data_IF_650318553762
#
_entry.id   IF_650318553762
#
_cell.length_a   1.000
_cell.length_b   1.000
_cell.length_c   1.000
_cell.angle_alpha   90.00
_cell.angle_beta   90.00
_cell.angle_gamma   90.00
#
_symmetry.space_group_name_H-M   'P 1'
#
loop_
_entity.id
_entity.type
_entity.pdbx_description
1 polymer ?
#
# COMPACT_ATOMS: atom_id res chain seq x y z
N UNK A 1 -13.02 26.29 -20.73
CA UNK A 1 -13.23 25.01 -20.85
C UNK A 1 -11.98 24.56 -21.86
N UNK A 2 -11.06 23.49 -21.34
CA UNK A 2 -9.72 22.99 -22.24
C UNK A 2 -10.07 21.34 -22.25
N UNK A 3 -10.07 21.33 -23.15
CA UNK A 3 -10.41 19.85 -23.24
C UNK A 3 -9.09 18.90 -23.01
N UNK A 4 -9.06 18.24 -21.53
CA UNK A 4 -7.86 16.77 -21.89
C UNK A 4 -7.70 16.10 -22.93
N UNK A 5 -6.97 16.23 -24.06
CA UNK A 5 -6.50 15.20 -24.98
C UNK A 5 -6.18 13.67 -24.37
N UNK A 6 -6.91 12.76 -24.42
CA UNK A 6 -7.44 11.65 -24.54
C UNK A 6 -6.04 11.05 -25.48
N UNK A 7 -4.96 10.87 -25.09
CA UNK A 7 -3.58 9.95 -25.83
C UNK A 7 -4.50 8.66 -25.82
N UNK A 8 -4.33 7.98 -27.26
CA UNK A 8 -4.73 7.24 -27.79
C UNK A 8 -4.32 5.85 -26.85
N UNK A 9 -5.30 5.28 -26.42
CA UNK A 9 -5.43 4.12 -25.28
C UNK A 9 -5.10 2.85 -26.29
N UNK A 10 -3.41 2.40 -26.38
CA UNK A 10 -3.55 1.03 -26.39
C UNK A 10 -3.79 -0.07 -25.55
N UNK A 11 -4.91 -0.42 -26.27
CA UNK A 11 -5.59 -1.34 -25.24
C UNK A 11 -4.59 -2.54 -25.85
N UNK A 12 -3.86 -3.36 -24.89
CA UNK A 12 -3.41 -4.48 -25.18
C UNK A 12 -4.38 -5.74 -25.45
N UNK A 13 -4.49 -6.21 -26.81
CA UNK A 13 -5.83 -6.83 -27.16
C UNK A 13 -6.73 -7.95 -26.16
N UNK A 14 -5.39 -8.34 -25.29
CA UNK A 14 -5.72 -9.07 -24.43
C UNK A 14 -4.76 -8.90 -23.09
N UNK A 15 -5.10 -8.31 -22.10
CA UNK A 15 -4.19 -8.15 -20.23
C UNK A 15 -3.92 -9.66 -20.35
N UNK A 16 -2.92 -9.58 -19.82
CA UNK A 16 -2.16 -11.21 -19.06
C UNK A 16 -2.75 -11.46 -17.72
N UNK A 17 -3.37 -12.64 -17.63
CA UNK A 17 -4.21 -13.18 -16.87
C UNK A 17 -3.36 -13.99 -15.85
N UNK A 18 -2.85 -14.31 -14.47
CA UNK A 18 -2.40 -15.20 -14.09
C UNK A 18 -3.99 -15.74 -13.33
N UNK A 19 -4.23 -17.18 -14.05
CA UNK A 19 -5.66 -17.67 -13.71
C UNK A 19 -5.30 -18.43 -12.82
N UNK A 20 -5.98 -18.53 -11.43
CA UNK A 20 -5.92 -19.11 -10.30
C UNK A 20 -6.54 -20.50 -11.05
N UNK A 21 -5.84 -21.75 -10.72
CA UNK A 21 -7.17 -22.81 -11.46
C UNK A 21 -6.96 -24.25 -10.40
N UNK A 22 -7.95 -24.83 -10.44
CA UNK A 22 -7.81 -26.06 -9.41
C UNK A 22 -6.71 -26.95 -9.76
N UNK A 23 -5.82 -27.34 -9.10
CA UNK A 23 -4.74 -28.49 -9.69
C UNK A 23 -4.75 -29.85 -9.57
N UNK A 24 -3.95 -31.00 -9.46
CA UNK A 24 -4.92 -32.24 -8.78
C UNK A 24 -4.67 -32.45 -7.71
N UNK A 25 -5.72 -32.70 -6.68
CA UNK A 25 -5.69 -33.07 -5.40
C UNK A 25 -6.22 -31.13 -4.88
N UNK A 26 -5.61 -30.92 -3.78
CA UNK A 26 -6.11 -29.91 -2.95
C UNK A 26 -4.85 -28.95 -3.64
N UNK A 27 -4.43 -28.72 -4.43
CA UNK A 27 -3.44 -27.89 -5.03
C UNK A 27 -4.28 -26.93 -5.82
N UNK A 28 -4.07 -25.47 -5.56
CA UNK A 28 -4.15 -24.73 -6.67
C UNK A 28 -2.78 -24.09 -7.11
N UNK A 29 -3.04 -24.17 -8.62
CA UNK A 29 -2.20 -23.84 -9.42
C UNK A 29 -2.16 -22.59 -10.42
N UNK A 30 -1.27 -22.05 -10.61
CA UNK A 30 -0.87 -20.53 -11.23
C UNK A 30 -0.86 -20.91 -13.01
N UNK A 31 -1.88 -20.38 -13.73
CA UNK A 31 -1.20 -20.61 -15.09
C UNK A 31 -1.52 -19.27 -15.36
N UNK A 32 0.08 -18.98 -16.68
CA UNK A 32 -0.04 -18.09 -17.73
C UNK A 32 0.05 -18.32 -18.79
N UNK A 33 -1.22 -18.08 -19.58
CA UNK A 33 -1.05 -18.18 -21.09
C UNK A 33 -1.28 -19.49 -21.78
N UNK A 34 -2.39 -20.14 -20.29
CA UNK A 34 -1.90 -21.21 -20.10
C UNK A 34 -0.84 -22.15 -19.83
N UNK A 35 0.08 -21.59 -20.00
CA UNK A 35 1.46 -22.72 -19.02
C UNK A 35 0.96 -22.80 -17.30
N UNK A 36 1.69 -23.47 -16.68
CA UNK A 36 1.75 -23.61 -15.46
C UNK A 36 2.90 -22.78 -14.86
N UNK A 37 3.08 -22.30 -13.95
CA UNK A 37 4.57 -21.37 -13.96
C UNK A 37 4.33 -21.36 -12.03
N UNK A 38 5.43 -20.96 -11.93
CA UNK A 38 5.62 -20.70 -10.42
C UNK A 38 6.08 -19.01 -10.39
N UNK A 39 5.41 -18.06 -9.64
CA UNK A 39 5.44 -16.76 -9.73
C UNK A 39 6.87 -16.71 -8.49
N UNK A 40 8.28 -16.00 -8.92
CA UNK A 40 9.34 -15.93 -7.59
C UNK A 40 9.88 -14.29 -7.87
N UNK A 41 9.52 -13.94 -7.24
CA UNK A 41 10.20 -12.12 -6.45
C UNK A 41 9.78 -11.88 -4.93
N UNK A 42 9.95 -10.10 -5.17
CA UNK A 42 9.86 -9.64 -4.04
C UNK A 42 9.22 -8.92 -3.57
N UNK A 43 8.54 -7.59 -2.59
CA UNK A 43 8.25 -6.85 -2.51
C UNK A 43 8.88 -5.80 -3.40
N UNK A 44 8.63 -4.53 -3.80
CA UNK A 44 8.99 -3.11 -4.44
C UNK A 44 8.01 -2.06 -3.92
N UNK A 45 8.71 -1.75 -2.89
CA UNK A 45 7.16 -0.40 -2.17
C UNK A 45 8.09 0.53 -1.77
N UNK A 46 8.20 1.55 -1.50
CA UNK A 46 8.65 2.44 -1.02
C UNK A 46 7.07 3.49 -0.60
N UNK A 47 7.60 3.21 0.74
CA UNK A 47 6.78 3.95 1.30
C UNK A 47 6.99 5.09 1.91
N UNK A 48 7.31 6.07 1.30
CA UNK A 48 7.98 7.55 1.61
C UNK A 48 8.00 8.43 0.20
N UNK A 49 7.92 9.67 -0.21
CA UNK A 49 8.23 10.42 -1.29
C UNK A 49 9.58 10.15 -1.47
N UNK A 50 10.46 10.28 -2.75
CA UNK A 50 9.40 9.83 -4.12
C UNK A 50 8.85 8.48 -3.88
N UNK A 51 7.77 7.87 -4.49
CA UNK A 51 7.72 6.86 -4.20
C UNK A 51 8.07 5.70 -5.08
N UNK A 52 8.35 6.31 -6.28
CA UNK A 52 8.95 5.42 -7.15
C UNK A 52 10.39 5.93 -7.51
N UNK A 53 11.70 5.00 -7.86
CA UNK A 53 13.25 5.21 -8.02
C UNK A 53 13.13 5.62 -9.41
N UNK A 54 13.95 5.99 -9.70
CA UNK A 54 14.42 6.93 -11.13
C UNK A 54 14.67 5.19 -12.16
N UNK A 55 13.92 5.71 -13.46
CA UNK A 55 14.05 4.30 -14.30
C UNK A 55 15.10 3.31 -14.52
N UNK A 56 16.20 3.95 -14.43
CA UNK A 56 17.72 3.25 -13.90
C UNK A 56 17.90 2.14 -13.25
N UNK A 57 17.66 2.68 -12.04
CA UNK A 57 17.98 1.66 -10.66
C UNK A 57 16.60 0.54 -11.03
N UNK A 58 15.69 0.79 -11.46
CA UNK A 58 14.68 -0.16 -11.80
C UNK A 58 14.79 -1.28 -12.65
N UNK A 59 15.56 -0.47 -13.99
CA UNK A 59 16.15 -1.47 -14.82
C UNK A 59 17.47 -2.58 -14.40
N UNK A 60 17.74 -1.48 -13.73
CA UNK A 60 18.97 -2.75 -12.92
C UNK A 60 18.74 -3.47 -12.12
N UNK A 61 17.45 -3.44 -10.84
CA UNK A 61 17.07 -4.12 -10.37
C UNK A 61 16.24 -5.63 -11.23
N UNK A 62 15.51 -4.57 -11.94
CA UNK A 62 14.63 -5.78 -13.04
C UNK A 62 15.60 -6.72 -13.73
N UNK A 63 16.70 -6.60 -14.29
CA UNK A 63 17.99 -7.00 -15.11
C UNK A 63 18.22 -8.12 -13.67
N UNK A 64 19.15 -7.71 -12.32
CA UNK A 64 19.17 -8.50 -11.14
C UNK A 64 18.27 -9.49 -10.88
N UNK A 65 17.09 -9.63 -10.74
CA UNK A 65 15.79 -10.33 -10.35
C UNK A 65 15.50 -11.26 -11.70
N UNK A 66 15.74 -11.07 -12.90
CA UNK A 66 15.78 -11.90 -14.18
C UNK A 66 16.75 -12.47 -14.34
N UNK A 67 18.27 -12.19 -13.95
CA UNK A 67 19.09 -12.68 -13.84
C UNK A 67 19.43 -13.89 -13.05
N UNK A 68 19.00 -13.55 -11.55
CA UNK A 68 19.29 -14.06 -10.13
C UNK A 68 18.27 -15.29 -10.58
N UNK A 69 17.21 -15.25 -10.95
CA UNK A 69 16.34 -16.21 -10.87
C UNK A 69 17.19 -17.50 -11.77
N UNK A 70 17.78 -17.33 -13.27
CA UNK A 70 17.98 -18.29 -13.63
C UNK A 70 19.72 -18.42 -13.37
N UNK A 71 20.45 -18.18 -12.48
CA UNK A 71 21.51 -17.84 -12.29
C UNK A 71 20.89 -19.24 -10.58
N UNK A 72 20.08 -19.26 -10.06
CA UNK A 72 20.11 -19.61 -8.93
C UNK A 72 19.29 -21.29 -9.59
N UNK A 73 19.64 -21.55 -10.94
CA UNK A 73 19.18 -23.13 -11.05
C UNK A 73 18.01 -23.31 -10.93
N UNK A 74 17.11 -22.33 -9.70
CA UNK A 74 15.74 -22.96 -9.28
C UNK A 74 14.92 -23.82 -10.50
N UNK A 75 14.50 -24.83 -10.35
CA UNK A 75 13.91 -25.34 -10.92
C UNK A 75 12.02 -26.09 -9.99
N UNK A 76 10.73 -25.34 -10.48
CA UNK A 76 9.95 -25.61 -9.86
C UNK A 76 9.44 -27.34 -9.91
N UNK A 77 9.00 -27.91 -8.09
CA UNK A 77 8.42 -28.88 -8.39
C UNK A 77 7.44 -29.49 -9.52
N UNK A 78 7.49 -30.17 -10.65
CA UNK A 78 6.16 -30.50 -11.70
C UNK A 78 5.06 -30.78 -10.76
N UNK A 79 3.87 -30.34 -11.79
CA UNK A 79 2.58 -30.49 -11.36
C UNK A 79 2.41 -31.83 -11.02
N UNK A 80 1.19 -32.29 -10.17
CA UNK A 80 0.51 -33.24 -9.84
C UNK A 80 0.80 -34.84 -10.55
N UNK A 81 0.52 -34.08 -12.16
CA UNK A 81 0.54 -34.97 -13.21
C UNK A 81 1.67 -35.06 -13.83
N UNK A 82 2.88 -34.71 -13.41
CA UNK A 82 4.14 -34.82 -13.60
C UNK A 82 4.46 -33.80 -15.31
N UNK A 83 3.63 -32.95 -15.33
CA UNK A 83 3.76 -31.46 -16.34
C UNK A 83 4.97 -30.52 -15.71
N UNK A 84 6.37 -30.00 -16.46
CA UNK A 84 7.11 -29.79 -16.31
C UNK A 84 6.03 -28.04 -15.38
N UNK A 85 6.79 -27.44 -15.40
CA UNK A 85 7.07 -25.77 -14.11
C UNK A 85 7.64 -24.64 -14.79
N UNK A 86 7.39 -23.71 -14.93
CA UNK A 86 8.74 -22.81 -15.31
C UNK A 86 8.30 -21.62 -14.23
N UNK A 87 9.76 -21.86 -13.63
CA UNK A 87 9.74 -19.77 -12.95
C UNK A 87 9.66 -18.89 -13.57
N UNK A 88 8.74 -17.89 -13.10
CA UNK A 88 8.51 -16.54 -13.95
C UNK A 88 8.97 -15.57 -12.42
N UNK A 89 10.06 -14.75 -13.08
CA UNK A 89 10.60 -13.64 -12.38
C UNK A 89 9.41 -12.53 -11.82
N UNK A 90 9.14 -12.56 -10.97
CA UNK A 90 7.68 -10.86 -10.31
C UNK A 90 8.22 -9.89 -9.28
N UNK A 91 7.29 -8.73 -9.34
CA UNK A 91 7.04 -7.74 -7.67
C UNK A 91 5.89 -7.70 -7.94
N UNK A 92 6.06 -7.17 -6.11
CA UNK A 92 4.69 -6.84 -5.54
C UNK A 92 4.59 -5.33 -5.92
N UNK A 93 4.15 -4.51 -6.70
CA UNK A 93 4.64 -2.81 -6.60
C UNK A 93 3.98 -1.98 -5.83
N UNK A 94 4.60 -1.59 -4.80
CA UNK A 94 3.47 -0.22 -3.84
C UNK A 94 3.02 0.30 -5.10
N UNK A 95 1.96 0.37 -4.74
CA UNK A 95 0.61 1.38 -5.23
C UNK A 95 0.24 2.45 -3.66
N UNK A 96 1.11 3.60 -3.46
CA UNK A 96 0.56 4.44 -2.45
C UNK A 96 -0.44 5.63 -3.01
N UNK A 97 -1.71 5.28 -2.49
CA UNK A 97 -2.74 6.44 -2.71
C UNK A 97 -2.62 7.51 -1.64
N UNK A 98 -2.01 8.07 -1.35
CA UNK A 98 -1.20 9.29 -0.88
C UNK A 98 -0.40 9.58 -2.04
N UNK A 99 0.69 8.88 -2.67
CA UNK A 99 1.11 9.39 -3.53
C UNK A 99 0.01 9.42 -5.01
N UNK A 100 -0.60 8.69 -5.14
CA UNK A 100 -1.50 8.75 -6.31
C UNK A 100 -2.39 10.48 -6.34
N UNK A 101 -2.76 11.03 -4.97
CA UNK A 101 -3.72 11.85 -4.77
C UNK A 101 -3.22 12.57 -3.41
N UNK A 102 -2.30 13.15 -3.59
CA UNK A 102 -1.09 13.77 -2.60
C UNK A 102 -1.91 14.96 -1.67
N UNK A 103 -3.22 15.74 -1.93
CA UNK A 103 -3.36 16.89 -1.49
C UNK A 103 -4.76 16.62 -1.31
N UNK A 104 -5.59 16.40 -2.15
CA UNK A 104 -7.15 15.99 -1.86
C UNK A 104 -7.63 15.21 -2.80
N UNK A 105 -8.75 14.42 -2.18
CA UNK A 105 -9.64 13.89 -3.47
C UNK A 105 -9.65 14.59 -4.70
N UNK A 106 -10.01 14.24 -5.60
CA UNK A 106 -9.42 14.34 -6.65
C UNK A 106 -9.05 13.16 -8.04
N UNK A 107 -8.36 14.05 -9.41
CA UNK A 107 -7.23 13.23 -10.52
C UNK A 107 -6.34 13.13 -9.69
N UNK A 108 -6.10 11.65 -10.22
CA UNK A 108 -4.73 11.27 -10.07
C UNK A 108 -3.65 11.81 -10.38
N UNK A 109 -2.71 12.07 -9.72
CA UNK A 109 -1.21 13.18 -9.81
C UNK A 109 -0.49 12.40 -11.43
N UNK A 110 -0.68 13.62 -12.32
CA UNK A 110 0.18 13.05 -13.40
C UNK A 110 1.43 12.75 -13.29
N UNK A 111 1.99 13.32 -12.62
CA UNK A 111 3.84 13.06 -12.53
C UNK A 111 3.75 11.51 -11.36
N UNK A 112 2.96 11.04 -10.48
CA UNK A 112 2.82 9.77 -9.94
C UNK A 112 2.39 8.40 -11.21
N UNK A 113 1.74 8.83 -12.24
CA UNK A 113 0.79 8.01 -12.94
C UNK A 113 2.12 7.59 -14.03
N UNK A 114 2.60 8.99 -14.22
CA UNK A 114 3.74 8.50 -15.05
C UNK A 114 4.98 7.93 -14.87
N UNK A 115 5.72 8.06 -13.48
CA UNK A 115 6.49 7.21 -12.74
C UNK A 115 5.63 5.79 -12.72
N UNK A 116 4.85 5.63 -12.16
CA UNK A 116 4.25 4.38 -11.79
C UNK A 116 4.56 3.80 -13.66
N UNK A 117 4.00 3.69 -14.89
CA UNK A 117 3.89 3.77 -15.93
C UNK A 117 5.27 3.67 -16.67
N UNK A 118 6.19 4.46 -15.91
CA UNK A 118 7.73 4.53 -15.91
C UNK A 118 8.23 3.18 -15.79
N UNK A 119 8.23 2.93 -14.60
CA UNK A 119 8.73 1.82 -13.85
C UNK A 119 7.86 0.41 -14.42
N UNK A 120 6.50 0.04 -14.49
CA UNK A 120 6.34 -0.86 -14.70
C UNK A 120 7.10 -1.15 -16.00
N UNK A 121 7.27 -0.19 -17.12
CA UNK A 121 7.83 -0.37 -18.30
C UNK A 121 9.26 -1.17 -18.17
N UNK A 122 10.13 -0.69 -17.44
CA UNK A 122 11.00 -0.71 -16.87
C UNK A 122 11.19 -2.51 -16.14
N UNK A 123 9.89 -2.76 -15.57
CA UNK A 123 10.21 -4.25 -15.31
C UNK A 123 9.98 -4.96 -16.76
N UNK A 124 9.13 -4.65 -17.46
CA UNK A 124 8.81 -5.51 -18.66
C UNK A 124 9.98 -5.77 -19.62
N UNK A 125 10.73 -4.70 -19.83
CA UNK A 125 12.04 -4.56 -20.49
C UNK A 125 13.01 -5.90 -20.13
N UNK A 126 12.78 -6.18 -18.92
CA UNK A 126 13.50 -7.89 -18.56
C UNK A 126 12.66 -9.31 -18.42
N UNK A 127 11.15 -8.92 -18.83
CA UNK A 127 10.26 -9.95 -18.50
C UNK A 127 9.88 -10.06 -17.07
N UNK A 128 9.70 -9.04 -16.37
CA UNK A 128 9.27 -9.36 -15.19
C UNK A 128 8.04 -8.76 -14.97
N UNK A 129 7.11 -9.68 -14.20
CA UNK A 129 5.43 -9.32 -13.57
C UNK A 129 5.39 -8.88 -12.85
N UNK A 130 4.71 -7.94 -12.77
CA UNK A 130 4.24 -6.84 -11.65
C UNK A 130 2.40 -6.90 -11.24
N UNK A 131 2.63 -7.08 -10.13
CA UNK A 131 1.30 -7.11 -9.05
C UNK A 131 1.29 -5.74 -8.17
N UNK A 132 0.34 -5.07 -8.53
CA UNK A 132 -0.20 -3.71 -8.43
C UNK A 132 -0.37 -4.00 -6.79
N UNK A 133 0.04 -3.69 -5.85
CA UNK A 133 -0.03 -3.31 -4.29
C UNK A 133 -0.67 -2.17 -4.04
N UNK A 134 -2.47 -2.20 -3.72
CA UNK A 134 -2.57 -0.87 -3.01
C UNK A 134 -2.06 -0.91 -1.43
N UNK A 135 -1.06 -0.62 -1.16
CA UNK A 135 -0.24 -0.61 -0.08
C UNK A 135 -0.52 0.21 1.34
N UNK A 136 -0.39 -0.62 2.35
CA UNK A 136 -0.69 0.70 3.57
C UNK A 136 -0.35 0.09 4.90
N UNK A 137 0.69 0.53 5.73
CA UNK A 137 0.67 -0.10 7.02
C UNK A 137 0.29 1.27 8.06
N UNK A 138 -0.15 1.29 8.90
CA UNK A 138 -1.24 1.66 10.03
C UNK A 138 -1.82 2.72 9.47
N UNK A 139 -2.60 2.59 8.04
CA UNK A 139 -3.33 3.61 7.02
C UNK A 139 -2.92 4.42 6.64
N UNK A 140 -1.80 5.60 7.44
CA UNK A 140 -1.76 6.96 7.08
C UNK A 140 -0.76 7.29 7.61
N UNK A 141 -0.06 8.11 6.88
CA UNK A 141 1.30 9.22 7.54
C UNK A 141 0.75 10.05 8.65
N UNK A 142 -0.69 10.25 8.88
CA UNK A 142 -0.79 11.47 10.17
C UNK A 142 -1.22 10.23 11.23
N UNK A 143 -0.71 8.88 10.99
CA UNK A 143 -0.47 8.08 12.21
C UNK A 143 1.14 7.06 12.53
N UNK A 144 1.81 7.75 11.55
CA UNK A 144 2.86 7.34 11.62
C UNK A 144 3.45 5.85 10.32
N UNK A 145 2.15 5.70 9.49
CA UNK A 145 2.30 4.80 8.52
C UNK A 145 2.43 5.16 7.41
N UNK A 146 1.53 4.82 6.10
CA UNK A 146 1.53 5.12 4.91
C UNK A 146 0.08 4.34 4.86
N UNK A 147 -0.23 5.03 3.27
CA UNK A 147 -1.37 4.53 2.40
C UNK A 147 -2.43 5.51 2.06
N UNK A 148 -3.12 5.58 3.17
CA UNK A 148 -4.06 6.71 3.36
C UNK A 148 -3.75 7.91 3.19
N UNK A 149 -3.70 8.54 2.18
CA UNK A 149 -3.88 10.39 2.21
C UNK A 149 -4.06 11.04 2.89
N UNK A 150 -3.35 11.88 3.13
CA UNK A 150 -3.60 12.93 5.26
C UNK A 150 -4.99 13.58 4.89
N UNK A 151 -5.63 14.10 3.96
CA UNK A 151 -6.76 14.37 3.58
C UNK A 151 -7.78 13.94 3.90
N UNK A 152 -7.24 12.32 3.84
CA UNK A 152 -8.23 11.54 4.47
C UNK A 152 -8.39 11.43 6.08
N UNK A 153 -7.55 11.77 6.99
CA UNK A 153 -7.14 11.77 8.02
C UNK A 153 -7.73 13.53 8.79
N UNK A 154 -7.97 14.33 7.79
CA UNK A 154 -8.47 15.92 8.21
C UNK A 154 -9.77 15.46 7.77
N UNK A 155 -10.41 14.83 6.70
CA UNK A 155 -11.73 14.95 6.55
C UNK A 155 -12.40 14.37 7.98
N UNK A 156 -11.92 13.03 8.08
CA UNK A 156 -11.82 12.51 9.28
C UNK A 156 -12.18 13.09 10.71
N UNK A 157 -11.13 13.84 10.88
CA UNK A 157 -11.25 14.77 12.42
C UNK A 157 -12.29 15.92 12.14
N UNK A 158 -12.33 16.41 10.86
CA UNK A 158 -13.53 17.46 10.88
C UNK A 158 -14.80 17.24 10.91
N UNK A 159 -15.04 15.82 10.33
CA UNK A 159 -16.29 15.19 10.11
C UNK A 159 -16.82 14.05 10.84
N UNK A 160 -16.89 14.65 12.24
CA UNK A 160 -17.27 13.54 13.50
C UNK A 160 -18.39 12.93 13.70
N UNK A 161 -18.11 11.66 13.40
CA UNK A 161 -19.44 11.00 13.09
C UNK A 161 -20.00 10.20 14.62
N UNK A 162 -21.13 9.20 14.69
CA UNK A 162 -21.39 8.83 15.68
C UNK A 162 -20.71 7.39 16.03
N UNK A 163 -20.04 6.89 14.75
CA UNK A 163 -19.44 5.57 14.06
C UNK A 163 -17.72 6.18 14.34
N UNK A 164 -17.73 7.04 14.72
CA UNK A 164 -15.50 7.59 14.02
C UNK A 164 -15.39 7.32 15.67
N UNK A 165 -15.69 6.69 16.57
CA UNK A 165 -15.46 6.39 18.33
C UNK A 165 -15.37 5.28 18.54
N UNK A 166 -14.33 4.71 18.16
CA UNK A 166 -13.82 3.50 19.10
C UNK A 166 -13.27 3.83 20.59
N UNK A 167 -14.85 3.58 21.27
CA UNK A 167 -14.52 4.09 22.54
C UNK A 167 -14.98 2.48 23.18
N UNK A 168 -14.15 2.06 23.80
CA UNK A 168 -14.30 0.78 24.98
C UNK A 168 -15.13 1.13 26.03
N UNK A 169 -15.98 2.49 25.72
CA UNK A 169 -16.91 3.33 26.83
C UNK A 169 -17.77 3.55 25.92
N UNK A 170 -19.21 2.65 26.39
CA UNK A 170 -20.16 3.92 26.20
C UNK A 170 -20.75 5.87 26.34
N UNK A 171 -19.21 6.24 27.02
CA UNK A 171 -19.20 7.28 27.44
C UNK A 171 -18.35 8.35 26.80
N UNK A 172 -17.49 7.74 25.95
CA UNK A 172 -16.22 8.15 25.30
C UNK A 172 -16.04 8.49 24.48
N UNK A 173 -16.20 9.50 23.34
CA UNK A 173 -15.70 9.08 21.85
C UNK A 173 -14.63 10.13 21.53
N UNK A 174 -13.78 9.34 21.54
CA UNK A 174 -11.82 9.90 20.18
C UNK A 174 -12.06 10.16 18.90
N UNK A 175 -12.35 11.26 18.96
CA UNK A 175 -12.51 11.51 17.16
C UNK A 175 -11.22 11.07 16.63
N UNK A 176 -11.15 10.78 15.01
CA UNK A 176 -9.77 10.86 14.35
C UNK A 176 -8.95 12.48 14.38
N UNK A 177 -7.79 12.47 14.35
CA UNK A 177 -7.03 13.42 14.51
C UNK A 177 -5.69 13.68 13.54
N UNK A 178 -5.23 14.72 13.21
CA UNK A 178 -3.91 14.90 12.56
C UNK A 178 -2.23 14.51 13.56
N UNK A 179 -1.81 13.60 13.89
CA UNK A 179 -0.68 13.33 14.82
C UNK A 179 0.23 14.41 14.65
N UNK A 180 0.63 15.30 15.72
CA UNK A 180 1.42 16.25 15.92
C UNK A 180 2.01 15.90 17.51
N UNK A 181 3.11 16.83 17.85
CA UNK A 181 3.61 17.16 19.35
C UNK A 181 2.88 16.95 20.37
N UNK A 182 1.71 18.25 20.08
CA UNK A 182 0.64 18.85 20.90
C UNK A 182 -0.84 17.63 21.31
N UNK A 183 -0.93 16.63 19.94
CA UNK A 183 -1.55 15.58 20.19
C UNK A 183 -0.90 14.65 19.64
N UNK A 184 -0.30 13.74 20.31
CA UNK A 184 0.35 12.67 20.49
C UNK A 184 -0.20 11.41 20.11
N UNK A 185 -0.08 10.67 19.31
CA UNK A 185 -1.17 9.17 19.16
C UNK A 185 -0.54 8.40 20.92
N UNK A 186 -2.05 8.04 20.82
CA UNK A 186 -2.43 7.54 21.96
C UNK A 186 -2.89 5.96 22.06
N UNK A 187 -2.18 5.19 23.27
CA UNK A 187 -2.56 3.75 23.06
C UNK A 187 -4.10 3.35 23.54
N UNK A 188 -4.62 2.44 22.81
CA UNK A 188 -5.96 1.77 23.22
C UNK A 188 -5.79 1.37 24.44
N UNK A 189 -4.75 0.32 25.19
CA UNK A 189 -4.92 -0.41 26.19
C UNK A 189 -4.79 0.31 27.49
N UNK A 190 -5.09 -0.37 28.44
CA UNK A 190 -4.77 -0.09 30.07
C UNK A 190 -2.97 -0.15 30.69
N UNK A 191 -2.22 1.06 31.11
CA UNK A 191 -1.20 0.69 31.76
C UNK A 191 -0.02 -0.55 31.72
N UNK A 192 -1.55 -1.07 32.67
CA UNK A 192 -0.82 -2.52 32.97
C UNK A 192 -1.08 -3.68 31.98
N UNK A 193 -1.64 -3.17 31.26
CA UNK A 193 -2.04 -4.57 29.78
C UNK A 193 -0.75 -3.85 29.02
N UNK A 194 -0.52 -2.96 28.88
CA UNK A 194 1.07 -2.15 28.07
C UNK A 194 1.89 -3.22 28.41
N UNK A 195 2.17 -2.61 29.93
CA UNK A 195 3.12 -3.14 30.36
C UNK A 195 3.52 -4.88 30.19
N UNK A 196 2.58 -5.49 30.34
CA UNK A 196 2.39 -6.71 30.48
C UNK A 196 3.10 -7.51 28.42
N UNK A 197 2.69 -6.78 27.61
CA UNK A 197 2.27 -6.90 26.50
C UNK A 197 3.66 -6.32 25.84
N UNK A 198 4.98 -5.82 26.65
CA UNK A 198 5.39 -4.59 25.52
C UNK A 198 5.02 -3.95 24.51
N UNK A 199 3.62 -3.32 25.21
CA UNK A 199 2.86 -2.29 24.01
C UNK A 199 3.64 -1.28 24.49
N UNK A 200 4.02 -0.37 23.67
CA UNK A 200 4.53 1.18 23.34
C UNK A 200 3.72 2.34 22.93
N UNK A 201 3.84 3.15 23.89
CA UNK A 201 2.90 4.49 23.62
C UNK A 201 4.04 5.26 22.71
N UNK A 202 3.32 6.61 22.25
CA UNK A 202 3.86 7.45 21.90
C UNK A 202 5.05 8.25 22.51
N UNK A 203 6.92 8.24 22.03
CA UNK A 203 7.62 9.00 23.01
C UNK A 203 7.29 10.34 21.97
N UNK A 204 7.43 11.22 22.97
CA UNK A 204 7.25 12.47 22.34
C UNK A 204 8.16 13.52 22.68
N UNK A 205 9.22 12.85 23.72
CA UNK A 205 10.62 13.48 24.26
C UNK A 205 11.72 13.07 24.54
N UNK A 206 12.91 13.52 23.68
CA UNK A 206 14.03 13.59 23.71
C UNK A 206 14.98 14.58 22.39
N UNK A 207 16.09 14.24 22.11
CA UNK A 207 16.44 15.03 21.11
C UNK A 207 15.74 13.72 19.89
N UNK A 208 15.20 14.74 18.76
CA UNK A 208 14.35 14.08 17.87
C UNK A 208 14.59 15.34 16.67
N UNK A 209 15.93 14.53 15.55
CA UNK A 209 16.45 15.39 14.68
C UNK A 209 15.70 16.13 13.44
N UNK A 210 14.42 15.14 13.72
CA UNK A 210 13.31 15.12 12.84
C UNK A 210 12.08 15.87 13.34
N UNK A 211 12.15 16.48 14.34
CA UNK A 211 10.89 17.14 15.17
C UNK A 211 10.55 18.60 14.00
N UNK A 212 11.39 19.10 13.50
CA UNK A 212 11.39 20.08 12.89
C UNK A 212 10.18 19.48 11.75
N UNK A 213 10.06 18.63 11.17
CA UNK A 213 8.88 18.18 10.27
C UNK A 213 7.82 17.49 10.71
N UNK A 214 7.79 17.34 11.40
CA UNK A 214 6.21 17.04 12.28
C UNK A 214 4.92 18.11 11.84
N UNK A 215 3.78 18.06 11.77
CA UNK A 215 2.83 18.70 11.27
C UNK A 215 2.61 19.85 12.81
N UNK A 216 2.54 21.13 12.39
CA UNK A 216 2.37 22.13 13.24
C UNK A 216 3.64 23.06 13.33
N UNK A 217 4.83 22.37 12.84
CA UNK A 217 6.31 22.90 12.85
C UNK A 217 6.53 23.49 11.38
N UNK A 218 7.48 24.12 11.29
CA UNK A 218 7.88 25.43 10.18
C UNK A 218 8.07 24.51 8.64
N UNK A 219 8.84 23.41 9.26
CA UNK A 219 8.73 22.25 7.94
C UNK A 219 7.67 21.74 7.84
N UNK A 220 7.06 21.34 8.80
CA UNK A 220 5.95 20.17 8.75
C UNK A 220 4.64 19.94 7.78
N UNK A 221 4.94 19.25 6.28
CA UNK A 221 4.13 19.07 5.32
C UNK A 221 3.09 17.75 5.79
N UNK A 222 1.82 17.46 5.91
CA UNK A 222 1.04 16.82 6.32
C UNK A 222 1.31 15.49 5.01
N UNK A 223 1.55 15.98 4.24
CA UNK A 223 1.60 14.99 2.90
C UNK A 223 2.83 14.35 2.92
N UNK A 224 4.01 14.71 3.73
CA UNK A 224 5.23 14.30 3.93
C UNK A 224 5.28 13.13 5.68
N UNK A 225 4.42 13.32 6.20
CA UNK A 225 4.13 13.24 7.92
C UNK A 225 5.28 11.67 8.06
N UNK A 226 5.41 11.05 7.29
CA UNK A 226 6.60 9.86 7.45
C UNK A 226 7.64 9.60 7.98
N UNK A 227 8.51 11.05 8.51
CA UNK A 227 9.43 11.20 8.90
C UNK A 227 9.26 12.27 10.39
N UNK A 228 8.44 12.47 10.81
CA UNK A 228 8.27 13.66 11.53
C UNK A 228 8.46 13.43 13.11
N UNK A 229 7.85 12.22 13.28
CA UNK A 229 7.31 11.55 14.99
C UNK A 229 8.50 10.86 15.27
N UNK A 230 9.15 10.55 16.11
CA UNK A 230 10.48 9.65 16.96
C UNK A 230 9.14 8.16 16.91
N UNK A 231 8.29 7.86 17.58
CA UNK A 231 7.16 7.10 17.61
C UNK A 231 6.65 6.55 16.45
N UNK A 232 6.01 7.48 15.49
CA UNK A 232 5.73 7.23 13.87
C UNK A 232 6.85 6.54 13.54
N UNK A 233 8.36 6.55 13.66
CA UNK A 233 9.50 5.46 12.81
C UNK A 233 9.38 4.64 13.33
N UNK A 234 9.01 4.44 14.91
CA UNK A 234 9.29 2.97 15.66
C UNK A 234 8.03 2.12 15.04
N UNK A 235 7.15 2.88 14.64
CA UNK A 235 6.39 1.39 13.81
C UNK A 235 6.24 1.22 12.65
N UNK A 236 7.44 1.72 11.93
CA UNK A 236 7.98 1.37 10.77
C UNK A 236 9.40 0.78 10.53
N UNK A 237 10.13 0.32 12.16
CA UNK A 237 11.27 -0.17 12.22
C UNK A 237 11.05 -1.93 12.55
N UNK A 238 11.84 -2.23 11.32
CA UNK A 238 11.62 -3.98 11.63
C UNK A 238 12.69 -4.48 13.02
N UNK A 239 13.18 -3.55 13.21
CA UNK A 239 13.53 -4.09 15.15
C UNK A 239 12.89 -4.13 16.05
N UNK A 240 11.84 -3.29 16.08
CA UNK A 240 10.63 -2.81 16.66
C UNK A 240 9.61 -4.20 16.79
N UNK A 241 9.73 -4.71 15.66
CA UNK A 241 8.84 -5.43 15.10
C UNK A 241 9.33 -6.74 15.76
N UNK A 242 10.60 -7.43 15.45
CA UNK A 242 11.40 -8.55 15.66
C UNK A 242 11.59 -8.66 17.46
N UNK A 243 11.73 -7.34 18.23
CA UNK A 243 11.58 -7.53 19.56
C UNK A 243 10.00 -7.48 20.26
N UNK A 244 8.59 -7.93 19.03
CA UNK A 244 7.54 -8.13 19.66
C UNK A 244 6.52 -6.67 20.03
N UNK A 245 7.15 -5.99 19.87
CA UNK A 245 6.50 -4.68 20.10
C UNK A 245 4.94 -3.96 19.24
N UNK A 246 4.31 -4.37 19.97
CA UNK A 246 2.66 -4.04 19.40
C UNK A 246 2.02 -2.77 19.21
N UNK A 247 2.28 -2.33 18.42
CA UNK A 247 1.52 -0.65 18.47
C UNK A 247 -0.02 -0.57 18.60
N UNK A 248 -0.35 -0.26 19.67
CA UNK A 248 -2.11 -0.47 19.66
C UNK A 248 -2.61 1.17 19.67
N UNK A 249 -3.01 1.63 18.87
CA UNK A 249 -2.82 3.07 18.76
C UNK A 249 -4.46 3.17 18.30
N UNK A 250 -5.15 4.57 19.16
CA UNK A 250 -6.83 4.68 19.03
C UNK A 250 -6.75 4.98 17.75
N UNK A 251 -6.23 6.14 17.08
CA UNK A 251 -6.55 6.33 15.80
C UNK A 251 -6.51 6.00 14.75
N UNK A 252 -5.59 4.51 14.48
CA UNK A 252 -5.38 2.99 13.63
C UNK A 252 -6.62 2.68 13.84
N UNK A 253 -7.18 2.27 14.81
CA UNK A 253 -8.60 1.85 15.32
C UNK A 253 -9.50 2.42 14.52
N UNK A 254 -9.73 4.15 14.60
CA UNK A 254 -10.46 5.08 14.25
C UNK A 254 -10.66 4.49 12.72
N UNK A 255 -9.21 4.46 12.25
CA UNK A 255 -9.19 5.12 11.24
C UNK A 255 -9.98 3.94 10.31
N UNK A 256 -9.66 2.70 10.62
CA UNK A 256 -10.10 1.19 10.44
C UNK A 256 -11.40 1.10 10.27
N UNK A 257 -12.20 1.49 11.83
CA UNK A 257 -13.54 1.27 11.05
C UNK A 257 -14.23 1.80 10.42
N UNK A 258 -13.58 3.51 10.15
CA UNK A 258 -14.59 4.31 9.47
C UNK A 258 -14.42 3.85 8.07
N UNK A 259 -12.75 4.05 7.86
CA UNK A 259 -12.81 3.65 6.36
C UNK A 259 -13.61 1.92 6.01
N UNK A 260 -13.88 1.07 6.94
CA UNK A 260 -14.34 -0.11 6.73
C UNK A 260 -15.95 0.28 6.16
N UNK A 261 -16.46 1.52 6.95
CA UNK A 261 -17.66 1.99 6.51
C UNK A 261 -18.11 2.82 5.91
N UNK A 262 -17.04 3.35 5.06
CA UNK A 262 -17.58 4.50 3.88
C UNK A 262 -18.09 3.84 2.60
N UNK A 263 -18.42 2.84 2.20
CA UNK A 263 -18.94 2.62 1.14
C UNK A 263 -20.29 3.01 1.22
N UNK A 264 -20.71 3.34 2.71
CA UNK A 264 -22.25 3.74 2.54
C UNK A 264 -22.25 5.03 3.91
N UNK A 265 -23.39 6.02 3.52
CA UNK A 265 -23.20 6.65 4.56
C UNK A 265 -22.55 8.11 3.99
N UNK A 266 -22.39 8.93 4.93
CA UNK A 266 -21.88 10.31 5.17
C UNK A 266 -20.15 10.14 4.42
N UNK A 267 -19.42 9.06 4.58
CA UNK A 267 -17.90 9.26 4.20
C UNK A 267 -17.72 8.88 2.94
N UNK A 268 -18.80 8.78 1.89
CA UNK A 268 -19.07 7.70 0.75
C UNK A 268 -17.97 8.80 -0.51
N UNK A 269 -18.87 9.95 -0.56
CA UNK A 269 -18.29 10.73 -1.37
C UNK A 269 -17.15 11.35 -0.71
N UNK A 270 -16.56 11.58 0.33
CA UNK A 270 -15.47 12.23 0.58
C UNK A 270 -14.33 10.90 0.68
N UNK A 271 -14.64 10.16 0.84
CA UNK A 271 -13.42 8.89 1.02
C UNK A 271 -13.39 7.69 0.13
N UNK A 272 -14.56 6.99 -0.06
CA UNK A 272 -14.93 5.88 -1.07
C UNK A 272 -14.59 6.06 -2.35
N UNK A 273 -15.66 7.61 -3.21
CA UNK A 273 -15.57 7.46 -4.59
C UNK A 273 -14.04 7.92 -4.99
N UNK A 274 -12.96 8.69 -4.34
CA UNK A 274 -11.79 8.77 -4.10
C UNK A 274 -11.03 7.75 -4.11
N UNK A 275 -11.17 6.61 -3.70
CA UNK A 275 -10.60 5.64 -3.45
C UNK A 275 -10.67 4.54 -4.61
N UNK A 276 -12.28 4.46 -4.99
CA UNK A 276 -12.28 3.44 -6.16
C UNK A 276 -12.34 4.35 -6.93
N UNK A 277 -11.80 5.69 -7.84
CA UNK A 277 -10.91 6.34 -8.54
C UNK A 277 -9.81 5.49 -8.73
N UNK A 278 -8.95 5.65 -7.43
CA UNK A 278 -7.52 5.30 -7.44
C UNK A 278 -7.73 3.55 -7.98
N UNK A 279 -8.88 3.30 -6.88
CA UNK A 279 -8.60 1.42 -8.10
C UNK A 279 -8.95 1.48 -9.39
N UNK A 280 -9.83 2.04 -10.19
CA UNK A 280 -10.40 2.11 -11.22
C UNK A 280 -9.05 2.69 -12.43
N UNK A 281 -8.32 3.24 -12.00
CA UNK A 281 -7.06 3.69 -12.34
C UNK A 281 -5.87 2.54 -12.17
N UNK A 282 -5.84 1.54 -11.37
CA UNK A 282 -4.84 0.82 -11.63
C UNK A 282 -5.74 -0.39 -12.37
N UNK A 283 -7.03 -0.61 -12.17
CA UNK A 283 -7.69 -1.24 -13.37
C UNK A 283 -6.83 -1.08 -14.86
N UNK A 284 -7.29 0.29 -15.00
CA UNK A 284 -6.55 1.16 -16.28
C UNK A 284 -5.13 0.54 -16.98
N UNK A 285 -4.21 0.49 -15.79
CA UNK A 285 -2.89 0.33 -16.05
C UNK A 285 -3.03 -1.13 -16.31
N UNK A 286 -3.64 -2.03 -15.49
CA UNK A 286 -3.57 -3.70 -15.72
C UNK A 286 -3.93 -3.90 -17.08
N UNK A 287 -5.16 -3.07 -17.69
CA UNK A 287 -5.70 -3.09 -19.07
C UNK A 287 -4.42 -2.58 -20.16
N UNK A 288 -3.73 -2.02 -19.96
CA UNK A 288 -2.96 -1.38 -20.93
C UNK A 288 -1.15 -2.34 -20.66
N UNK A 289 -0.60 -2.84 -19.85
CA UNK A 289 0.59 -3.10 -19.38
C UNK A 289 0.67 -4.69 -19.33
N UNK A 290 1.21 -5.64 -20.66
CA UNK A 290 1.50 -6.97 -20.72
C UNK A 290 1.93 -7.51 -19.29
N UNK A 291 3.00 -6.87 -18.67
CA UNK A 291 3.49 -7.66 -17.96
C UNK A 291 2.54 -7.61 -16.67
N UNK A 292 1.75 -6.48 -16.54
CA UNK A 292 1.14 -6.42 -14.65
C UNK A 292 0.04 -7.43 -15.03
N UNK A 293 0.15 -8.48 -14.18
CA UNK A 293 -0.47 -9.46 -13.83
C UNK A 293 -2.25 -9.46 -13.11
N UNK A 294 -3.37 -9.49 -13.37
CA UNK A 294 -4.21 -9.50 -12.27
C UNK A 294 -4.41 -11.15 -12.02
N UNK A 295 -5.19 -11.20 -10.80
CA UNK A 295 -5.70 -12.83 -10.27
C UNK A 295 -6.63 -13.06 -11.00
N UNK A 296 -7.30 -14.23 -12.09
CA UNK A 296 -8.35 -14.45 -12.35
C UNK A 296 -9.06 -15.83 -11.63
N UNK A 297 -9.83 -16.36 -10.79
CA UNK A 297 -10.44 -17.49 -10.22
C UNK A 297 -11.18 -17.79 -10.87
N UNK A 298 -10.95 -18.90 -11.16
CA UNK A 298 -11.36 -19.98 -12.29
C UNK A 298 -11.69 -21.41 -11.52
N UNK A 299 -13.51 -21.46 -11.34
CA UNK A 299 -13.75 -23.08 -10.52
C UNK A 299 -13.28 -23.31 -9.18
N UNK A 300 -13.24 -22.68 -8.72
CA UNK A 300 -12.80 -22.42 -7.09
C UNK A 300 -14.53 -22.59 -6.27
N UNK A 301 -14.57 -23.98 -6.31
CA UNK A 301 -16.03 -24.65 -5.63
C UNK A 301 -15.27 -24.83 -3.99
#
# INVERSE_FOLDING_TARGET
>A
MAAASSLPLLHAAEPKRVTVCPGAGDEKVLKLDGEEVVLLGGNYVLKTQPYFPPKEVVLANAKQMADGLKASGYTPKPASDGAPRTARPCVRLGCMWEGAMPNSAGPVDPTWAANLKTTIEAFAEHGVYVFLDVHMDAFSTTNGGDGLPWWVGSHMQSNVTRESASGNCCCCTTPSYITNPQNPMTIVCPSWLACCCNIRGVQTQGDDPWAAYAVGTDLGNPASMNVGNLSMRLNNNDSAWQAGTLVWVTQVHNYAARFYQCGSGADRQALFEPYLQFLRFLCGIWEQHWNVAGLLFRNLT
#
